data_IF_435538518507
#
_entry.id   IF_435538518507
#
_cell.length_a   1.000
_cell.length_b   1.000
_cell.length_c   1.000
_cell.angle_alpha   90.00
_cell.angle_beta   90.00
_cell.angle_gamma   90.00
#
_symmetry.space_group_name_H-M   'P 1'
#
loop_
_entity.id
_entity.type
_entity.pdbx_description
1 polymer ?
#
# COMPACT_ATOMS: atom_id res chain seq x y z
N UNK A 1 10.91 -2.28 9.70
CA UNK A 1 11.94 -2.65 8.91
C UNK A 1 13.26 -1.14 8.82
N UNK A 2 14.53 -1.50 9.30
CA UNK A 2 15.47 -0.24 8.62
C UNK A 2 15.48 0.29 7.15
N UNK A 3 15.76 1.41 7.24
CA UNK A 3 16.19 2.13 5.71
C UNK A 3 17.10 1.20 5.25
N UNK A 4 18.05 1.02 5.58
CA UNK A 4 19.19 0.01 4.58
C UNK A 4 18.68 -1.59 4.25
N UNK A 5 17.97 -1.92 4.89
CA UNK A 5 17.36 -3.32 4.79
C UNK A 5 16.07 -3.27 3.27
N UNK A 6 15.85 -2.12 3.55
CA UNK A 6 15.00 -1.66 2.39
C UNK A 6 15.42 -1.96 0.75
N UNK A 7 16.32 -0.61 1.54
CA UNK A 7 17.31 -0.64 0.22
C UNK A 7 18.25 -1.55 -0.27
N UNK A 8 18.57 -2.48 0.54
CA UNK A 8 19.22 -3.53 0.13
C UNK A 8 18.32 -4.39 -0.59
N UNK A 9 16.77 -4.71 -0.22
CA UNK A 9 15.44 -5.11 -0.70
C UNK A 9 15.35 -5.11 -2.19
N UNK A 10 15.11 -3.56 -2.52
CA UNK A 10 14.64 -2.78 -3.64
C UNK A 10 16.15 -3.69 -4.50
N UNK A 11 17.23 -3.37 -4.56
CA UNK A 11 18.65 -3.21 -4.98
C UNK A 11 18.65 -4.77 -5.34
N UNK A 12 18.48 -5.55 -4.72
CA UNK A 12 18.61 -7.10 -4.99
C UNK A 12 17.26 -7.79 -6.03
N UNK A 13 15.98 -6.78 -5.27
CA UNK A 13 15.21 -7.57 -6.11
C UNK A 13 15.25 -7.69 -7.34
N UNK A 14 14.44 -8.66 -7.97
CA UNK A 14 14.49 -9.24 -9.48
C UNK A 14 13.03 -8.15 -10.45
N UNK A 15 13.56 -7.21 -11.26
CA UNK A 15 12.98 -6.41 -11.81
C UNK A 15 12.08 -6.98 -12.97
N UNK A 16 10.78 -7.12 -12.94
CA UNK A 16 10.08 -7.99 -13.63
C UNK A 16 8.50 -7.33 -14.45
N UNK A 17 8.59 -7.66 -15.39
CA UNK A 17 6.88 -7.29 -15.95
C UNK A 17 6.35 -8.55 -16.41
N UNK A 18 5.56 -8.75 -15.04
CA UNK A 18 4.63 -9.74 -15.24
C UNK A 18 3.12 -9.65 -16.43
N UNK A 19 3.00 -11.14 -17.34
CA UNK A 19 2.69 -10.54 -18.24
C UNK A 19 1.19 -11.64 -18.26
N UNK A 20 0.20 -11.42 -18.05
CA UNK A 20 -1.27 -12.62 -18.51
C UNK A 20 -1.16 -12.45 -20.47
N UNK A 21 -1.46 -13.49 -20.65
CA UNK A 21 -1.49 -14.13 -22.06
C UNK A 21 -2.30 -14.86 -22.55
N UNK A 22 -3.78 -14.13 -23.30
CA UNK A 22 -4.70 -15.32 -23.66
C UNK A 22 -4.20 -15.60 -25.21
N UNK A 23 -4.04 -16.79 -25.78
CA UNK A 23 -3.64 -17.32 -26.93
C UNK A 23 -4.47 -18.14 -27.82
N UNK A 24 -4.38 -18.17 -29.18
CA UNK A 24 -5.48 -18.81 -29.93
C UNK A 24 -4.71 -19.73 -30.83
N UNK A 25 -5.04 -20.95 -31.32
CA UNK A 25 -4.42 -21.56 -32.92
C UNK A 25 -4.04 -22.94 -32.35
N UNK A 26 -3.27 -23.48 -33.38
CA UNK A 26 -3.34 -25.05 -33.70
C UNK A 26 -2.25 -25.61 -32.19
N UNK A 27 -2.50 -25.27 -30.98
CA UNK A 27 -1.77 -24.82 -29.76
C UNK A 27 -1.24 -26.59 -29.39
N UNK A 28 -1.81 -27.70 -30.22
CA UNK A 28 -1.50 -28.88 -29.70
C UNK A 28 -0.32 -29.13 -30.72
N UNK A 29 0.51 -28.38 -31.58
CA UNK A 29 1.64 -28.67 -31.84
C UNK A 29 2.74 -28.12 -31.35
N UNK A 30 2.43 -27.55 -30.38
CA UNK A 30 2.94 -26.67 -29.54
C UNK A 30 3.67 -27.32 -28.08
N UNK A 31 5.23 -27.33 -27.97
CA UNK A 31 5.89 -28.17 -26.45
C UNK A 31 5.72 -27.02 -25.26
N UNK A 32 4.31 -27.07 -24.79
CA UNK A 32 3.83 -26.36 -23.59
C UNK A 32 5.14 -26.32 -22.00
N UNK A 33 5.86 -27.72 -22.28
CA UNK A 33 6.38 -28.12 -21.37
C UNK A 33 7.98 -26.93 -21.30
N UNK A 34 8.37 -25.95 -22.81
CA UNK A 34 9.52 -25.52 -22.75
C UNK A 34 9.10 -23.86 -22.20
N UNK A 35 7.35 -23.85 -22.15
CA UNK A 35 6.66 -22.58 -21.59
C UNK A 35 7.75 -21.77 -20.48
N UNK A 36 8.44 -20.58 -20.52
CA UNK A 36 9.11 -19.95 -19.12
C UNK A 36 8.19 -19.57 -18.40
N UNK A 37 7.06 -20.13 -17.71
CA UNK A 37 5.80 -19.91 -16.59
C UNK A 37 4.92 -21.11 -16.54
N UNK A 38 3.96 -20.29 -16.41
CA UNK A 38 2.45 -21.30 -16.25
C UNK A 38 1.60 -21.18 -17.34
N UNK A 39 1.28 -22.41 -18.59
CA UNK A 39 0.27 -22.18 -18.76
C UNK A 39 -0.81 -23.30 -18.92
N UNK A 40 -2.13 -23.10 -18.92
CA UNK A 40 -3.12 -23.21 -19.31
C UNK A 40 -3.92 -23.48 -20.58
N UNK A 41 -4.04 -24.91 -21.40
CA UNK A 41 -4.07 -25.15 -22.44
C UNK A 41 -5.29 -25.94 -22.73
N UNK A 42 -6.62 -25.54 -23.51
CA UNK A 42 -7.58 -26.36 -23.40
C UNK A 42 -7.68 -26.33 -25.18
N UNK A 43 -7.68 -27.39 -26.24
CA UNK A 43 -8.07 -27.00 -27.70
C UNK A 43 -7.09 -26.24 -28.05
N UNK A 44 -7.64 -24.89 -28.78
CA UNK A 44 -7.34 -23.90 -29.92
C UNK A 44 -6.91 -23.08 -28.82
N UNK A 45 -7.40 -23.35 -27.57
CA UNK A 45 -7.21 -21.61 -26.48
C UNK A 45 -6.25 -21.62 -25.42
N UNK A 46 -5.91 -20.88 -24.91
CA UNK A 46 -5.01 -21.10 -23.67
C UNK A 46 -4.96 -19.64 -22.75
N UNK A 47 -4.21 -19.92 -21.32
CA UNK A 47 -4.19 -18.93 -20.70
C UNK A 47 -2.47 -19.23 -20.53
N UNK A 48 -1.41 -17.78 -20.50
CA UNK A 48 0.03 -17.83 -20.23
C UNK A 48 -0.11 -16.86 -18.94
N UNK A 49 0.50 -17.07 -18.19
CA UNK A 49 1.56 -16.33 -17.47
C UNK A 49 3.40 -16.72 -17.03
N UNK A 50 3.43 -15.19 -17.04
CA UNK A 50 5.08 -15.38 -17.68
C UNK A 50 5.44 -13.63 -16.92
N UNK A 51 7.13 -13.86 -17.16
CA UNK A 51 7.70 -12.92 -17.79
C UNK A 51 7.79 -12.00 -19.02
N UNK A 52 7.46 -10.89 -19.28
CA UNK A 52 7.63 -10.75 -20.75
C UNK A 52 8.70 -10.89 -21.84
N UNK A 53 9.72 -10.74 -21.10
CA UNK A 53 11.14 -11.04 -22.23
C UNK A 53 11.02 -12.73 -22.67
N UNK A 54 11.20 -13.37 -22.15
CA UNK A 54 10.97 -14.76 -22.24
C UNK A 54 9.69 -14.96 -22.75
N UNK A 55 8.53 -14.48 -22.39
CA UNK A 55 7.23 -15.05 -23.08
C UNK A 55 6.92 -14.52 -24.10
N UNK A 56 7.89 -13.45 -24.67
CA UNK A 56 7.75 -13.12 -26.15
C UNK A 56 8.63 -13.58 -27.04
N UNK A 57 9.58 -14.15 -26.55
CA UNK A 57 10.73 -14.78 -27.27
C UNK A 57 9.80 -16.30 -27.56
N UNK A 58 9.18 -16.64 -26.61
CA UNK A 58 8.53 -18.22 -27.25
C UNK A 58 7.49 -18.09 -27.82
N UNK A 59 6.92 -16.75 -27.99
CA UNK A 59 5.64 -16.57 -28.80
C UNK A 59 5.78 -16.72 -30.45
N UNK A 60 7.24 -15.99 -30.46
CA UNK A 60 7.47 -15.43 -31.91
C UNK A 60 8.34 -16.98 -31.93
N UNK A 61 9.02 -17.90 -31.52
CA UNK A 61 9.62 -19.07 -31.55
C UNK A 61 8.06 -20.05 -32.42
N UNK A 62 7.15 -19.72 -31.78
CA UNK A 62 5.88 -20.64 -31.87
C UNK A 62 4.70 -20.26 -32.92
N UNK A 63 5.28 -19.18 -33.72
CA UNK A 63 3.96 -18.19 -34.68
C UNK A 63 3.65 -19.18 -35.43
N UNK A 64 3.90 -20.31 -35.78
CA UNK A 64 3.78 -21.10 -36.97
C UNK A 64 2.20 -21.52 -35.70
N UNK A 65 2.06 -22.21 -35.00
CA UNK A 65 1.49 -22.68 -34.39
C UNK A 65 0.33 -21.70 -33.13
N UNK A 66 0.88 -20.06 -33.40
CA UNK A 66 -0.68 -19.16 -32.62
C UNK A 66 -0.82 -18.26 -33.54
N UNK A 67 -2.21 -18.39 -33.68
CA UNK A 67 -3.10 -17.45 -34.68
C UNK A 67 -3.26 -15.99 -34.30
N UNK A 68 -3.36 -16.02 -33.05
CA UNK A 68 -3.65 -14.53 -32.33
C UNK A 68 -3.42 -14.69 -30.69
N UNK A 69 -3.37 -13.69 -29.94
CA UNK A 69 -2.78 -13.18 -28.82
C UNK A 69 -3.16 -12.03 -28.30
N UNK A 70 -3.45 -11.65 -27.28
CA UNK A 70 -3.42 -10.45 -26.17
C UNK A 70 -3.08 -10.58 -24.63
N UNK A 71 -2.09 -9.63 -25.08
CA UNK A 71 -1.38 -9.18 -23.62
C UNK A 71 -2.13 -8.36 -22.74
N UNK A 72 -2.20 -8.45 -21.38
CA UNK A 72 -2.65 -7.75 -20.24
C UNK A 72 -1.04 -7.81 -19.42
N UNK A 73 -1.04 -6.44 -18.85
CA UNK A 73 -0.19 -6.15 -17.67
C UNK A 73 -0.59 -5.63 -16.86
N UNK A 74 0.03 -4.86 -16.06
CA UNK A 74 0.04 -4.10 -15.05
C UNK A 74 0.86 -3.09 -14.56
N UNK A 75 2.59 -3.23 -14.51
CA UNK A 75 3.51 -3.24 -14.34
C UNK A 75 4.40 -3.00 -15.28
N UNK A 76 5.81 -2.69 -15.40
CA UNK A 76 6.72 -2.71 -16.00
C UNK A 76 7.94 -2.54 -15.48
N UNK A 77 9.09 -3.87 -15.47
CA UNK A 77 10.55 -3.34 -14.54
C UNK A 77 10.27 -3.40 -13.19
N UNK A 78 9.11 -3.49 -12.15
CA UNK A 78 8.73 -3.78 -10.91
C UNK A 78 9.47 -4.77 -10.15
N UNK A 79 9.98 -4.40 -9.12
CA UNK A 79 10.98 -5.76 -8.32
C UNK A 79 10.22 -5.76 -6.82
N UNK A 80 9.05 -4.90 -6.99
CA UNK A 80 8.51 -4.98 -5.05
C UNK A 80 7.30 -5.29 -5.80
N UNK A 81 6.68 -6.95 -5.12
CA UNK A 81 5.28 -6.71 -5.26
C UNK A 81 4.40 -6.58 -4.18
N UNK A 82 2.96 -6.31 -4.57
CA UNK A 82 2.16 -5.94 -3.58
C UNK A 82 2.06 -7.20 -2.84
N UNK A 83 1.79 -6.79 -1.40
CA UNK A 83 1.31 -7.51 -0.29
C UNK A 83 0.19 -8.61 -0.50
N UNK A 84 0.11 -9.51 -0.34
CA UNK A 84 -0.95 -11.02 -0.55
C UNK A 84 -1.24 -10.46 1.16
N UNK A 85 -2.87 -10.12 0.70
CA UNK A 85 -4.05 -9.99 2.52
C UNK A 85 -4.94 -10.65 2.64
N UNK A 86 -4.69 -12.05 1.54
CA UNK A 86 -5.84 -12.89 1.41
C UNK A 86 -5.80 -13.46 3.03
N UNK A 87 -4.73 -13.48 4.34
CA UNK A 87 -5.36 -14.22 5.21
C UNK A 87 -4.64 -12.61 6.71
N UNK A 88 -4.55 -11.61 6.24
CA UNK A 88 -4.72 -10.89 6.96
C UNK A 88 -6.02 -9.97 7.76
N UNK A 89 -6.01 -9.74 9.14
CA UNK A 89 -7.59 -9.61 9.42
C UNK A 89 -8.11 -8.31 9.75
N UNK A 90 -7.90 -8.02 8.02
CA UNK A 90 -8.40 -6.31 8.57
C UNK A 90 -9.03 -6.51 6.97
N UNK A 91 -9.90 -5.56 6.83
CA UNK A 91 -10.62 -4.48 5.87
C UNK A 91 -10.07 -4.00 4.82
N UNK A 92 -9.63 -4.46 3.98
CA UNK A 92 -8.65 -3.73 2.65
C UNK A 92 -9.85 -3.47 1.25
N UNK A 93 -10.13 -2.55 1.40
CA UNK A 93 -10.97 -2.00 0.17
C UNK A 93 -10.31 -2.55 -1.59
N UNK A 94 -11.11 -2.53 -2.61
CA UNK A 94 -10.26 -2.47 -3.88
C UNK A 94 -10.17 -1.19 -3.70
N UNK A 95 -9.07 -1.34 -4.95
CA UNK A 95 -8.27 -0.25 -5.30
C UNK A 95 -6.97 0.32 -4.77
N UNK A 96 -6.58 -0.20 -3.39
CA UNK A 96 -5.86 0.09 -2.41
C UNK A 96 -4.38 -0.54 -3.35
N UNK A 97 -2.90 0.30 -2.84
CA UNK A 97 -2.26 -0.50 -3.30
C UNK A 97 -1.13 -0.22 -1.95
N UNK A 98 -1.19 -1.87 -2.21
CA UNK A 98 -0.42 -1.69 -0.55
C UNK A 98 1.49 -2.99 -0.64
N UNK A 99 2.17 -2.35 -0.55
CA UNK A 99 2.95 -3.25 -0.56
C UNK A 99 3.74 -4.06 -0.22
N UNK A 100 4.45 -4.81 -0.66
CA UNK A 100 5.37 -5.97 0.46
C UNK A 100 5.93 -5.49 1.50
N UNK A 101 6.14 -5.98 2.74
CA UNK A 101 6.59 -6.08 3.68
C UNK A 101 5.79 -5.26 4.61
N UNK A 102 4.90 -4.75 4.02
CA UNK A 102 3.64 -3.44 5.28
C UNK A 102 3.12 -4.78 5.95
N UNK A 103 3.39 -4.21 7.41
CA UNK A 103 2.52 -4.68 8.53
C UNK A 103 1.24 -4.12 8.92
N UNK A 104 0.15 -5.21 8.33
CA UNK A 104 -1.38 -4.96 9.11
C UNK A 104 -2.10 -5.53 10.02
N UNK A 105 -2.06 -4.56 11.03
CA UNK A 105 -2.79 -5.27 12.62
C UNK A 105 -4.16 -5.64 12.59
N UNK A 106 -4.60 -6.44 13.30
CA UNK A 106 -6.23 -6.70 12.73
C UNK A 106 -6.93 -5.58 13.33
N UNK A 107 -8.32 -5.62 12.92
CA UNK A 107 -9.61 -4.80 12.87
C UNK A 107 -9.02 -3.55 11.89
N UNK A 108 -7.72 -3.50 11.21
CA UNK A 108 -7.71 -1.88 10.48
C UNK A 108 -8.84 -1.95 9.49
N UNK A 109 -8.88 -1.09 8.93
CA UNK A 109 -9.63 -0.66 7.71
C UNK A 109 -8.74 0.33 6.40
N UNK A 110 -8.36 0.10 5.55
CA UNK A 110 -7.75 0.20 4.17
C UNK A 110 -8.91 0.42 3.39
N UNK A 111 -8.86 2.02 3.31
CA UNK A 111 -10.11 2.32 2.12
C UNK A 111 -9.55 2.59 0.72
N UNK A 112 -10.90 2.96 -0.56
CA UNK A 112 -10.06 2.65 -1.46
C UNK A 112 -9.01 3.42 -2.21
N UNK A 113 -7.93 3.33 -3.03
CA UNK A 113 -7.33 4.43 -3.35
C UNK A 113 -5.76 4.57 -2.47
N UNK A 114 -6.05 3.85 -1.01
CA UNK A 114 -4.76 4.23 -0.23
C UNK A 114 -3.71 3.72 -0.99
N UNK A 115 -2.73 4.42 -0.54
CA UNK A 115 -1.58 3.97 -1.10
C UNK A 115 -0.49 3.80 0.63
N UNK A 116 0.28 2.17 0.55
CA UNK A 116 1.34 2.08 1.79
C UNK A 116 2.44 1.65 0.99
N UNK A 117 3.71 2.59 1.31
CA UNK A 117 4.33 1.84 0.89
C UNK A 117 5.06 1.25 1.81
N UNK A 118 6.20 0.28 1.48
CA UNK A 118 7.53 -0.45 1.85
C UNK A 118 7.97 -0.07 3.62
N UNK A 119 7.86 -1.60 4.34
CA UNK A 119 8.10 -1.41 5.63
C UNK A 119 6.99 -0.32 6.70
N UNK A 120 6.01 -0.14 6.12
CA UNK A 120 4.90 1.05 6.96
C UNK A 120 3.80 -0.10 8.09
N UNK A 121 3.95 0.68 9.16
CA UNK A 121 3.32 -0.39 10.06
C UNK A 121 1.95 -0.06 10.06
N UNK A 122 0.63 -0.30 10.15
CA UNK A 122 -0.48 -0.33 10.31
C UNK A 122 -1.20 -0.54 12.02
N UNK A 123 -1.17 0.43 12.44
CA UNK A 123 -1.92 -0.44 14.48
C UNK A 123 -3.42 -1.16 14.03
N UNK A 124 -3.85 -1.62 15.38
CA UNK A 124 -4.82 -2.35 15.32
C UNK A 124 -6.26 -1.53 15.36
N UNK A 125 -7.18 -1.87 14.86
CA UNK A 125 -8.43 -0.74 14.73
C UNK A 125 -8.27 0.14 14.20
N UNK A 126 -6.87 0.58 13.28
CA UNK A 126 -7.08 2.01 12.52
C UNK A 126 -6.97 2.48 11.45
N UNK A 127 -7.82 3.17 10.91
CA UNK A 127 -8.90 3.69 9.68
C UNK A 127 -7.50 4.13 8.20
N UNK A 128 -7.25 3.57 7.20
CA UNK A 128 -6.75 4.58 6.58
C UNK A 128 -7.50 4.93 5.41
N UNK A 129 -7.95 6.20 5.49
CA UNK A 129 -9.05 6.63 4.45
C UNK A 129 -8.56 6.72 3.19
N UNK A 130 -9.36 7.21 2.29
CA UNK A 130 -9.45 7.25 0.55
C UNK A 130 -8.72 8.02 0.28
N UNK A 131 -7.48 7.36 -0.77
CA UNK A 131 -6.76 8.05 -1.10
C UNK A 131 -5.15 8.77 -0.48
N UNK A 132 -5.11 8.11 0.91
CA UNK A 132 -4.22 8.39 1.77
C UNK A 132 -3.46 7.17 1.80
N UNK A 133 -1.93 8.49 1.84
CA UNK A 133 -0.64 8.06 1.60
C UNK A 133 -0.14 7.88 2.34
N UNK A 134 0.55 6.56 3.15
CA UNK A 134 1.47 6.01 3.98
C UNK A 134 2.68 5.91 3.32
N UNK A 135 3.92 6.74 3.57
CA UNK A 135 5.27 6.36 2.80
C UNK A 135 5.79 5.53 3.50
N UNK A 136 6.76 4.92 3.02
CA UNK A 136 8.03 4.15 3.10
C UNK A 136 8.43 4.57 4.99
N UNK A 137 8.20 3.04 5.55
CA UNK A 137 8.64 3.34 7.26
C UNK A 137 7.63 3.61 7.83
N UNK A 138 6.59 4.68 7.38
CA UNK A 138 5.51 5.53 8.53
C UNK A 138 5.07 4.43 9.16
N UNK A 139 4.73 4.33 10.55
CA UNK A 139 4.47 4.01 11.82
C UNK A 139 3.17 4.47 12.36
N UNK A 140 2.45 3.69 12.00
CA UNK A 140 0.81 4.00 12.81
C UNK A 140 -0.07 3.48 13.35
N UNK A 141 0.19 3.94 14.79
CA UNK A 141 -0.27 3.57 16.08
C UNK A 141 -1.91 2.50 16.11
N UNK A 142 -2.38 2.71 17.02
CA UNK A 142 -3.72 1.67 17.28
C UNK A 142 -4.85 3.13 17.25
N UNK A 143 -5.97 2.71 16.97
CA UNK A 143 -7.23 3.32 17.14
C UNK A 143 -7.06 4.99 16.26
N UNK A 144 -6.52 5.05 15.38
CA UNK A 144 -5.88 6.04 14.77
C UNK A 144 -7.11 5.98 13.09
N UNK A 145 -6.75 7.54 13.05
CA UNK A 145 -8.10 8.09 11.77
C UNK A 145 -6.93 8.86 10.62
N UNK A 146 -6.72 7.79 9.88
CA UNK A 146 -5.55 8.70 9.05
C UNK A 146 -6.88 9.41 7.84
N UNK A 147 -7.16 10.27 7.73
CA UNK A 147 -8.04 11.50 6.92
C UNK A 147 -8.03 11.30 5.50
N UNK A 148 -8.99 11.22 4.54
CA UNK A 148 -8.76 10.99 3.25
C UNK A 148 -8.02 12.32 2.52
N UNK A 149 -7.30 11.71 1.82
CA UNK A 149 -6.24 12.01 0.75
C UNK A 149 -4.52 13.02 2.21
N UNK A 150 -4.56 12.29 3.25
CA UNK A 150 -3.91 12.72 4.00
C UNK A 150 -2.72 12.32 3.49
N UNK A 151 -0.92 12.33 3.78
CA UNK A 151 0.25 12.21 3.29
C UNK A 151 0.82 12.25 4.48
N UNK A 152 1.19 10.96 5.12
CA UNK A 152 2.25 10.64 6.01
C UNK A 152 3.47 9.94 5.51
N UNK A 153 4.42 11.36 5.41
CA UNK A 153 5.92 10.94 4.60
C UNK A 153 6.43 10.46 4.97
N UNK A 154 7.38 9.47 3.78
CA UNK A 154 8.30 8.14 3.99
C UNK A 154 9.36 9.09 3.89
N UNK A 155 10.38 7.94 4.50
CA UNK A 155 11.88 7.85 4.63
C UNK A 155 12.68 6.58 3.90
N UNK A 156 13.14 6.24 3.31
CA UNK A 156 13.55 5.30 2.86
C UNK A 156 15.06 6.11 2.21
N UNK A 157 15.44 7.44 1.47
CA UNK A 157 16.19 8.42 1.80
C UNK A 157 16.10 9.95 2.08
N UNK A 158 17.16 10.07 3.20
CA UNK A 158 18.32 9.77 3.36
C UNK A 158 18.06 8.53 4.36
N UNK A 159 18.87 6.91 4.37
CA UNK A 159 18.91 6.14 5.58
C UNK A 159 18.92 6.10 6.37
N UNK A 160 19.43 7.21 7.09
CA UNK A 160 19.67 7.97 8.51
C UNK A 160 18.38 8.46 9.08
N UNK A 161 17.52 9.07 8.27
CA UNK A 161 16.22 9.62 8.65
C UNK A 161 15.45 8.92 9.29
N UNK A 162 14.64 9.70 10.12
CA UNK A 162 14.12 8.88 11.42
C UNK A 162 12.65 9.12 10.57
N UNK A 163 11.68 7.77 10.22
CA UNK A 163 10.23 7.57 10.21
C UNK A 163 9.54 8.79 11.22
N UNK A 164 8.33 8.67 9.65
CA UNK A 164 7.32 9.47 10.78
C UNK A 164 6.41 8.68 11.77
N UNK A 165 6.13 9.13 13.17
CA UNK A 165 5.23 8.17 14.15
C UNK A 165 4.01 8.69 14.22
N UNK A 166 2.96 8.39 14.37
CA UNK A 166 1.60 8.95 14.73
C UNK A 166 1.29 7.82 15.76
N UNK A 167 1.38 8.37 17.02
CA UNK A 167 0.82 7.79 17.82
C UNK A 167 -0.31 6.98 18.27
N UNK A 168 -0.75 6.41 19.20
CA UNK A 168 -2.14 5.97 19.37
C UNK A 168 -3.25 6.66 19.28
N UNK A 169 -4.70 6.63 18.99
CA UNK A 169 -5.40 7.15 19.40
C UNK A 169 -5.47 9.24 18.19
N UNK A 170 -4.71 9.05 17.66
CA UNK A 170 -4.30 10.37 16.87
C UNK A 170 -5.20 10.15 15.48
N UNK A 171 -6.12 11.49 15.17
CA UNK A 171 -6.81 11.72 14.34
C UNK A 171 -5.89 12.72 13.59
N UNK A 172 -5.54 12.74 12.34
CA UNK A 172 -5.05 13.24 10.77
C UNK A 172 -6.46 13.53 10.27
N UNK A 173 -6.43 14.79 10.52
CA UNK A 173 -7.42 15.79 9.07
C UNK A 173 -6.98 15.27 7.53
N UNK A 174 -8.49 15.25 6.63
CA UNK A 174 -7.98 15.22 5.19
C UNK A 174 -7.45 16.31 4.92
N UNK A 175 -6.58 15.95 3.92
CA UNK A 175 -5.24 16.64 2.86
C UNK A 175 -4.53 17.26 3.87
N UNK A 176 -4.40 16.43 5.03
CA UNK A 176 -3.30 17.10 5.97
C UNK A 176 -1.78 16.39 5.58
N UNK A 177 -0.39 16.77 5.64
CA UNK A 177 0.68 16.46 5.26
C UNK A 177 1.54 16.12 6.68
N UNK A 178 1.77 15.07 7.02
CA UNK A 178 3.08 15.21 8.33
C UNK A 178 4.40 15.06 7.75
N UNK A 179 5.29 15.61 7.98
CA UNK A 179 6.82 15.49 7.02
C UNK A 179 7.66 14.47 7.71
N UNK A 180 8.68 14.14 7.32
CA UNK A 180 9.30 13.30 7.56
C UNK A 180 10.50 13.71 8.72
N UNK A 181 10.20 12.34 9.91
CA UNK A 181 11.01 12.60 10.92
C UNK A 181 9.97 12.75 12.48
N UNK A 182 8.36 13.48 11.63
CA UNK A 182 7.46 14.17 12.67
C UNK A 182 7.08 13.09 13.65
N UNK A 183 7.15 13.19 14.95
CA UNK A 183 6.34 12.18 15.80
C UNK A 183 5.17 13.18 16.00
N UNK A 184 3.59 12.27 15.85
CA UNK A 184 2.59 12.99 16.37
C UNK A 184 1.93 12.07 17.87
N UNK A 185 1.64 13.08 18.90
CA UNK A 185 1.79 12.53 19.88
C UNK A 185 0.35 12.03 20.42
N UNK A 186 0.11 10.94 21.01
CA UNK A 186 -0.97 10.39 21.12
C UNK A 186 -2.52 11.01 21.33
N UNK A 187 -3.58 10.66 20.97
CA UNK A 187 -4.89 11.39 20.56
C UNK A 187 -4.93 12.64 20.42
N UNK A 188 -3.81 13.23 19.81
CA UNK A 188 -3.74 14.68 19.06
C UNK A 188 -4.67 14.75 17.80
N UNK A 189 -4.95 15.87 17.83
CA UNK A 189 -5.80 16.00 16.38
C UNK A 189 -4.79 17.12 15.43
N UNK A 190 -4.91 16.54 13.99
CA UNK A 190 -4.31 17.48 12.78
C UNK A 190 -5.29 17.97 12.13
N UNK A 191 -5.49 18.93 12.09
CA UNK A 191 -6.54 19.74 11.29
C UNK A 191 -6.35 19.40 10.08
N UNK A 192 -7.99 19.21 9.45
CA UNK A 192 -7.62 19.10 7.41
C UNK A 192 -6.67 19.97 6.99
N UNK A 193 -6.06 19.53 5.80
CA UNK A 193 -5.39 20.44 5.23
C UNK A 193 -3.97 21.14 5.84
N UNK A 194 -3.87 20.86 6.62
CA UNK A 194 -2.51 21.34 8.06
C UNK A 194 -1.26 20.28 7.18
N UNK A 195 -0.17 21.64 7.29
CA UNK A 195 1.60 21.24 7.06
C UNK A 195 2.35 20.80 8.74
N UNK A 196 2.03 20.09 8.71
CA UNK A 196 3.17 19.44 10.21
C UNK A 196 4.12 19.15 10.09
N UNK A 197 5.29 20.35 10.66
CA UNK A 197 6.67 20.12 10.12
C UNK A 197 7.41 19.88 11.43
N UNK A 198 7.37 20.15 12.87
CA UNK A 198 7.44 20.05 13.67
C UNK A 198 6.74 18.85 14.77
N UNK A 199 7.06 18.33 15.71
CA UNK A 199 6.85 16.92 16.70
C UNK A 199 5.57 17.96 17.61
N UNK A 200 4.43 17.50 17.12
CA UNK A 200 3.18 17.12 17.80
C UNK A 200 3.10 16.47 19.74
N UNK A 201 2.69 17.63 20.63
CA UNK A 201 2.50 16.77 21.60
C UNK A 201 1.44 16.47 21.47
N UNK A 202 0.86 15.50 23.06
CA UNK A 202 -0.11 14.37 23.26
C UNK A 202 -1.36 15.56 23.38
N UNK A 203 -2.48 14.95 23.04
CA UNK A 203 -3.57 15.32 24.30
C UNK A 203 -4.00 16.93 23.11
N UNK A 204 -3.65 17.66 22.12
CA UNK A 204 -3.50 18.62 21.36
C UNK A 204 -4.41 19.16 20.36
N UNK A 205 -4.86 19.56 19.64
CA UNK A 205 -4.96 19.94 18.30
C UNK A 205 -3.79 21.35 17.36
N UNK A 206 -3.75 20.84 16.35
CA UNK A 206 -2.53 21.57 16.04
C UNK A 206 -3.42 21.47 14.26
N UNK A 207 -3.31 22.79 13.46
CA UNK A 207 -3.46 22.97 12.80
C UNK A 207 -2.93 24.69 11.98
N UNK A 208 -2.77 24.13 10.51
CA UNK A 208 -2.15 25.65 9.28
C UNK A 208 -1.25 25.41 8.78
N UNK A 209 -0.26 26.24 7.79
CA UNK A 209 0.72 26.05 7.41
C UNK A 209 1.96 27.03 7.90
N UNK A 210 2.81 26.84 8.45
CA UNK A 210 3.30 25.27 9.62
C UNK A 210 1.89 25.14 10.57
N UNK A 211 1.42 23.95 10.94
CA UNK A 211 1.16 23.61 11.92
C UNK A 211 1.69 24.17 13.21
N UNK A 212 0.57 24.76 13.90
CA UNK A 212 0.66 25.22 15.17
C UNK A 212 0.08 24.92 16.74
N UNK A 213 -0.10 24.19 17.33
CA UNK A 213 -0.99 24.33 18.45
C UNK A 213 -1.67 25.11 18.46
N UNK A 214 -2.96 24.84 18.55
CA UNK A 214 -4.65 25.73 18.67
C UNK A 214 -5.05 25.84 19.66
N UNK A 215 -5.23 24.33 20.16
CA UNK A 215 -5.50 24.14 21.66
C UNK A 215 -5.31 22.93 22.27
N UNK A 216 -5.73 22.60 23.61
CA UNK A 216 -5.76 21.33 24.11
C UNK A 216 -6.59 20.55 23.60
N UNK A 217 -7.02 18.96 23.86
CA UNK A 217 -7.77 18.41 23.08
C UNK A 217 -9.05 18.98 24.41
N UNK A 218 -10.31 18.96 24.06
CA UNK A 218 -11.92 19.25 25.18
C UNK A 218 -13.11 18.02 24.87
N UNK A 219 -14.05 18.46 25.55
CA UNK A 219 -14.75 17.52 25.62
C UNK A 219 -16.02 17.90 24.18
N UNK A 220 -15.72 18.49 23.56
CA UNK A 220 -16.28 19.32 21.69
C UNK A 220 -15.47 18.27 21.36
N UNK A 221 -14.37 18.50 21.20
CA UNK A 221 -13.19 17.86 20.43
C UNK A 221 -13.50 16.50 20.34
N UNK A 222 -13.35 15.67 21.73
CA UNK A 222 -13.56 14.56 21.56
C UNK A 222 -14.88 14.08 21.11
N UNK A 223 -15.99 14.66 21.27
CA UNK A 223 -17.40 14.06 20.43
C UNK A 223 -17.06 14.44 19.15
N UNK A 224 -16.23 15.63 18.46
CA UNK A 224 -16.27 15.16 16.99
C UNK A 224 -15.43 14.90 16.67
N UNK A 225 -14.16 14.11 17.00
CA UNK A 225 -13.22 13.34 16.66
C UNK A 225 -13.49 11.51 17.19
N UNK A 226 -14.71 11.41 17.96
CA UNK A 226 -14.40 10.13 18.08
C UNK A 226 -14.55 9.02 17.11
N UNK A 227 -14.17 7.48 17.24
CA UNK A 227 -14.57 6.58 16.62
C UNK A 227 -15.73 6.28 16.56
N UNK A 228 -16.42 5.45 15.23
CA UNK A 228 -17.19 4.92 15.33
C UNK A 228 -16.64 3.10 15.17
N UNK A 229 -16.97 2.60 16.48
CA UNK A 229 -16.31 1.07 16.40
C UNK A 229 -17.34 -0.09 15.66
N UNK A 230 -18.65 0.11 14.96
CA UNK A 230 -19.22 -0.23 14.25
C UNK A 230 -18.66 -0.14 12.86
N UNK A 231 -17.64 0.70 12.13
CA UNK A 231 -17.07 0.65 11.01
C UNK A 231 -15.62 -0.16 11.18
N UNK A 232 -15.39 -0.76 12.53
CA UNK A 232 -14.32 -1.70 12.55
C UNK A 232 -14.13 -2.89 13.39
N UNK A 233 -15.67 -3.56 13.27
CA UNK A 233 -15.98 -4.61 13.78
C UNK A 233 -15.89 -5.83 12.33
N UNK A 234 -14.87 -6.49 12.11
CA UNK A 234 -14.93 -7.56 10.52
C UNK A 234 -16.01 -8.70 10.99
N UNK A 235 -16.55 -9.22 10.09
CA UNK A 235 -17.38 -10.30 10.05
C UNK A 235 -16.45 -11.44 10.12
N UNK A 236 -16.72 -12.04 11.31
CA UNK A 236 -16.36 -13.75 11.20
C UNK A 236 -16.74 -14.43 10.20
N UNK A 237 -15.57 -14.92 8.91
CA UNK A 237 -16.07 -15.70 8.01
C UNK A 237 -15.56 -17.00 8.79
#
# INVERSE_FOLDING_TARGET
MEAKEIIEYIQKSEKKTPVKVYVKGSLQNINWNDFPGKSFISGESGVLFGNWKPVEAFLKENDNGIEDYVVEWDRNMSGIPLLDYKGIPARIEPGSFIREKVEIHANAIIMMGAVINIGAVIGESTMIDMNAVIGGRGIIGKNCHIGAGAVIAGVVEPASATPVIVEDGVMIGANAVVLEGVRVGENSVVAAGSIVTDDVPSNVVVGGIPAKVLKEIDDRTRTKTGLVDALRQLNEE
#
